data_IF_175516872995
#
_entry.id   IF_175516872995
#
_cell.length_a   1.000
_cell.length_b   1.000
_cell.length_c   1.000
_cell.angle_alpha   90.00
_cell.angle_beta   90.00
_cell.angle_gamma   90.00
#
_symmetry.space_group_name_H-M   'P 1'
#
loop_
_entity.id
_entity.type
_entity.pdbx_description
1 polymer ?
#
# COMPACT_ATOMS: atom_id res chain seq x y z
N UNK A 1 20.12 -19.54 -17.45
CA UNK A 1 18.41 -19.51 -18.23
C UNK A 1 18.25 -20.59 -18.52
N UNK A 2 16.46 -21.50 -18.41
CA UNK A 2 16.05 -22.64 -18.86
C UNK A 2 14.70 -22.32 -19.20
N UNK A 3 13.94 -23.77 -19.83
CA UNK A 3 12.46 -23.38 -20.02
C UNK A 3 11.89 -23.70 -18.42
N UNK A 4 12.23 -24.13 -17.30
CA UNK A 4 12.05 -24.62 -15.84
C UNK A 4 11.98 -22.31 -15.63
N UNK A 5 12.68 -21.79 -16.09
CA UNK A 5 12.88 -20.56 -15.07
C UNK A 5 11.85 -19.79 -16.10
N UNK A 6 11.85 -19.88 -17.21
CA UNK A 6 10.74 -19.11 -18.34
C UNK A 6 9.51 -19.30 -18.20
N UNK A 7 9.10 -20.83 -17.17
CA UNK A 7 7.85 -20.75 -16.97
C UNK A 7 7.50 -20.50 -16.00
N UNK A 8 8.25 -20.50 -14.70
CA UNK A 8 8.38 -19.76 -13.34
C UNK A 8 8.13 -18.47 -12.96
N UNK A 9 8.87 -17.77 -14.78
CA UNK A 9 9.07 -16.01 -14.48
C UNK A 9 7.50 -15.78 -14.93
N UNK A 10 6.79 -16.82 -15.87
CA UNK A 10 5.54 -16.57 -16.62
C UNK A 10 4.47 -16.84 -15.78
N UNK A 11 4.70 -17.89 -14.81
CA UNK A 11 3.54 -18.00 -13.63
C UNK A 11 3.70 -16.72 -12.65
N UNK A 12 4.76 -16.45 -12.48
CA UNK A 12 4.56 -15.40 -11.16
C UNK A 12 3.90 -13.91 -12.06
N UNK A 13 4.37 -13.47 -13.19
CA UNK A 13 3.23 -12.41 -13.97
C UNK A 13 1.79 -12.91 -13.67
N UNK A 14 1.51 -14.13 -14.12
CA UNK A 14 0.18 -14.63 -14.14
C UNK A 14 -0.52 -14.21 -12.72
N UNK A 15 -0.06 -15.15 -11.58
CA UNK A 15 -0.56 -15.07 -10.78
C UNK A 15 -0.42 -13.20 -9.99
N UNK A 16 0.72 -13.00 -10.08
CA UNK A 16 0.59 -11.26 -9.92
C UNK A 16 -0.63 -10.30 -10.17
N UNK A 17 -1.13 -10.44 -11.65
CA UNK A 17 -1.67 -9.82 -12.34
C UNK A 17 -3.02 -10.15 -11.76
N UNK A 18 -3.65 -11.43 -11.68
CA UNK A 18 -4.60 -12.44 -10.88
C UNK A 18 -5.10 -11.96 -9.67
N UNK A 19 -4.10 -11.67 -8.60
CA UNK A 19 -3.71 -11.15 -7.45
C UNK A 19 -4.69 -9.44 -7.61
N UNK A 20 -4.23 -9.02 -7.96
CA UNK A 20 -4.22 -7.70 -8.76
C UNK A 20 -5.80 -7.09 -9.36
N UNK A 21 -6.41 -8.21 -10.10
CA UNK A 21 -7.73 -7.93 -10.43
C UNK A 21 -9.24 -8.45 -9.43
N UNK A 22 -8.56 -9.54 -8.50
CA UNK A 22 -8.62 -9.94 -7.55
C UNK A 22 -9.13 -8.91 -6.82
N UNK A 23 -8.00 -8.39 -6.49
CA UNK A 23 -7.62 -7.26 -5.13
C UNK A 23 -8.73 -5.70 -5.98
N UNK A 24 -8.70 -5.17 -6.96
CA UNK A 24 -9.62 -3.91 -7.61
C UNK A 24 -11.12 -4.71 -7.32
N UNK A 25 -11.24 -6.00 -7.92
CA UNK A 25 -12.87 -5.82 -7.41
C UNK A 25 -13.56 -6.45 -6.49
N UNK A 26 -12.69 -7.37 -5.47
CA UNK A 26 -13.18 -7.32 -4.40
C UNK A 26 -13.45 -5.53 -3.16
N UNK A 27 -12.36 -4.77 -3.63
CA UNK A 27 -12.00 -3.51 -3.26
C UNK A 27 -13.44 -2.64 -3.47
N UNK A 28 -14.04 -2.99 -4.80
CA UNK A 28 -15.03 -2.01 -5.39
C UNK A 28 -16.30 -2.72 -5.38
N UNK A 29 -16.11 -4.03 -4.73
CA UNK A 29 -17.60 -4.58 -4.26
C UNK A 29 -17.67 -3.96 -2.62
N UNK A 30 -16.77 -4.22 -2.09
CA UNK A 30 -16.82 -3.73 -0.57
C UNK A 30 -17.38 -2.42 -0.79
N UNK A 31 -16.55 -1.31 -1.05
CA UNK A 31 -16.63 -0.04 -0.95
C UNK A 31 -17.58 0.00 -2.10
N UNK A 32 -18.36 -0.30 -2.73
CA UNK A 32 -20.08 -0.45 -3.06
C UNK A 32 -20.60 -0.50 -2.16
N UNK A 33 -20.62 -1.50 -1.61
CA UNK A 33 -21.70 -2.55 -0.29
C UNK A 33 -21.89 -1.12 0.91
N UNK A 34 -20.72 -0.74 1.09
CA UNK A 34 -20.04 0.31 2.63
C UNK A 34 -20.48 1.97 2.23
N UNK A 35 -19.89 2.50 0.65
CA UNK A 35 -20.81 3.23 0.98
C UNK A 35 -21.79 3.59 -0.13
N UNK A 36 -22.19 3.20 -1.06
CA UNK A 36 -23.53 2.99 -1.68
C UNK A 36 -23.08 3.56 -3.03
N UNK A 37 -21.21 3.74 -3.46
CA UNK A 37 -21.21 4.05 -4.75
C UNK A 37 -19.66 3.16 -4.67
N UNK A 38 -19.35 3.06 -6.22
CA UNK A 38 -18.44 2.73 -6.60
C UNK A 38 -17.42 3.61 -6.12
N UNK A 39 -15.97 3.79 -5.50
CA UNK A 39 -14.94 4.17 -4.98
C UNK A 39 -14.07 4.54 -5.65
N UNK A 40 -13.60 5.11 -6.75
CA UNK A 40 -11.78 5.11 -7.30
C UNK A 40 -11.05 4.55 -6.83
N UNK A 41 -10.96 5.61 -5.40
CA UNK A 41 -9.44 5.73 -4.50
C UNK A 41 -9.47 4.44 -3.62
N UNK A 42 -10.47 3.56 -3.32
CA UNK A 42 -10.78 2.36 -2.81
C UNK A 42 -10.09 1.22 -4.10
N UNK A 43 -10.90 1.18 -5.42
CA UNK A 43 -10.28 0.81 -6.48
C UNK A 43 -8.79 0.50 -6.53
N UNK A 44 -8.67 1.84 -6.63
CA UNK A 44 -6.33 1.60 -6.66
C UNK A 44 -6.09 1.15 -6.09
N UNK A 45 -6.52 1.61 -4.52
CA UNK A 45 -5.81 0.87 -3.26
C UNK A 45 -6.14 -0.46 -2.99
N UNK A 46 -7.35 -0.90 -3.62
CA UNK A 46 -7.51 -2.56 -3.52
C UNK A 46 -6.68 -3.00 -4.92
N UNK A 47 -6.83 -2.99 -6.13
CA UNK A 47 -5.34 -3.43 -6.76
C UNK A 47 -3.71 -3.66 -6.34
N UNK A 48 -3.41 -2.51 -5.37
CA UNK A 48 -1.92 -2.32 -4.78
C UNK A 48 -2.30 -3.32 -3.79
N UNK A 49 -3.33 -3.57 -2.93
CA UNK A 49 -3.45 -4.19 -2.03
C UNK A 49 -3.36 -5.71 -2.56
N UNK A 50 -4.39 -6.02 -3.58
CA UNK A 50 -3.92 -7.21 -4.15
C UNK A 50 -2.24 -7.67 -4.86
N UNK A 51 -1.70 -6.53 -5.55
CA UNK A 51 0.09 -7.14 -5.92
C UNK A 51 0.44 -7.22 -4.47
N UNK A 52 0.16 -6.45 -3.24
CA UNK A 52 1.08 -6.51 -2.07
C UNK A 52 0.76 -7.89 -1.46
N UNK A 53 -0.43 -8.35 -1.64
CA UNK A 53 -0.85 -9.68 -0.46
C UNK A 53 -0.06 -10.58 -1.12
N UNK A 54 0.15 -10.82 -2.90
CA UNK A 54 0.72 -11.90 -3.24
C UNK A 54 2.06 -11.45 -3.47
N UNK A 55 2.68 -10.83 -2.94
CA UNK A 55 4.39 -10.64 -3.24
C UNK A 55 5.15 -11.40 -2.39
N UNK A 56 4.63 -12.07 -1.08
CA UNK A 56 5.51 -12.87 -0.72
C UNK A 56 5.91 -14.40 -1.08
N UNK A 57 4.87 -14.51 -2.05
CA UNK A 57 4.86 -16.14 -2.68
C UNK A 57 3.89 -15.92 -4.01
N UNK A 58 4.89 -15.61 -4.93
CA UNK A 58 3.93 -14.99 -5.99
C UNK A 58 3.94 -16.26 -7.10
N UNK A 59 4.52 -17.19 -7.00
CA UNK A 59 4.88 -18.64 -8.18
C UNK A 59 4.32 -19.52 -6.98
N UNK A 60 4.54 -20.13 -5.97
CA UNK A 60 3.49 -21.06 -5.68
C UNK A 60 1.87 -21.33 -5.53
N UNK A 61 0.79 -20.13 -5.63
CA UNK A 61 -0.32 -20.05 -5.51
C UNK A 61 -0.29 -21.10 -7.16
N UNK A 62 -1.79 -21.54 -7.32
CA UNK A 62 -2.74 -21.50 -8.53
C UNK A 62 -3.31 -20.00 -9.08
N UNK A 63 -3.04 -19.81 -10.22
CA UNK A 63 -3.96 -18.22 -10.81
C UNK A 63 -4.72 -17.83 -9.99
N UNK A 64 -5.98 -18.92 -9.89
CA UNK A 64 -7.19 -18.72 -8.75
C UNK A 64 -6.75 -18.18 -7.57
N UNK A 65 -6.19 -19.28 -7.04
CA UNK A 65 -5.52 -19.46 -5.59
C UNK A 65 -4.93 -17.78 -5.60
N UNK A 66 -4.26 -17.22 -6.42
CA UNK A 66 -3.69 -15.89 -6.12
C UNK A 66 -4.92 -14.89 -6.21
N UNK A 67 -5.63 -14.68 -7.00
CA UNK A 67 -7.17 -13.86 -7.05
C UNK A 67 -7.79 -13.99 -5.88
N UNK A 68 -7.73 -15.09 -5.16
CA UNK A 68 -8.44 -15.12 -3.87
C UNK A 68 -7.55 -14.55 -2.42
N UNK A 69 -6.38 -14.61 -2.66
CA UNK A 69 -5.62 -14.29 -1.70
C UNK A 69 -5.44 -12.37 -2.11
N UNK A 70 -5.33 -12.25 -3.25
CA UNK A 70 -5.83 -11.05 -3.58
C UNK A 70 -7.16 -9.96 -3.76
N UNK A 71 -7.88 -11.00 -3.72
CA UNK A 71 -9.41 -10.24 -3.50
C UNK A 71 -9.42 -10.03 -1.83
N UNK A 72 -9.00 -10.99 -1.06
CA UNK A 72 -9.14 -10.65 0.57
C UNK A 72 -8.20 -9.56 1.00
N UNK A 73 -7.09 -9.41 0.22
CA UNK A 73 -6.25 -8.12 0.81
C UNK A 73 -7.23 -7.28 0.02
N UNK A 74 -7.89 -7.14 -0.86
CA UNK A 74 -8.56 -5.97 -1.55
C UNK A 74 -9.47 -5.25 -0.58
N UNK A 75 -10.52 -6.27 0.26
CA UNK A 75 -11.49 -6.62 0.96
C UNK A 75 -10.78 -5.47 2.73
N UNK A 76 -9.64 -6.56 2.73
CA UNK A 76 -8.44 -5.72 3.99
C UNK A 76 -8.19 -4.30 4.21
N UNK A 77 -8.05 -3.77 2.77
CA UNK A 77 -7.61 -2.17 2.62
C UNK A 77 -8.70 -1.55 3.02
N UNK A 78 -9.77 -1.76 2.52
CA UNK A 78 -10.92 -0.93 2.92
C UNK A 78 -11.52 -1.12 3.96
N UNK A 79 -11.59 -2.03 4.79
CA UNK A 79 -11.35 -1.56 6.19
C UNK A 79 -10.63 -0.98 6.58
N UNK A 80 -8.93 -1.46 6.68
CA UNK A 80 -7.74 -0.78 7.24
C UNK A 80 -8.01 0.19 7.30
N UNK A 81 -8.46 0.97 5.81
CA UNK A 81 -8.19 2.76 5.96
C UNK A 81 -9.19 3.14 6.93
N UNK A 82 -10.66 2.72 6.41
CA UNK A 82 -11.90 3.49 7.59
C UNK A 82 -11.23 3.14 9.00
N UNK A 83 -10.56 2.12 9.08
CA UNK A 83 -10.20 1.81 10.58
C UNK A 83 -8.91 3.02 11.08
N UNK A 84 -8.06 3.21 9.89
CA UNK A 84 -7.06 4.27 10.78
C UNK A 84 -7.51 5.46 10.65
N UNK A 85 -8.43 5.96 9.24
CA UNK A 85 -9.01 7.29 9.32
C UNK A 85 -9.79 7.67 10.67
N UNK A 86 -10.88 6.32 11.12
CA UNK A 86 -11.33 6.95 12.55
C UNK A 86 -10.26 6.93 13.63
N UNK A 87 -9.20 6.23 13.59
CA UNK A 87 -8.04 6.58 14.41
C UNK A 87 -7.46 7.97 14.43
N UNK A 88 -7.59 8.41 13.56
CA UNK A 88 -7.30 10.41 13.16
C UNK A 88 -5.32 9.86 13.02
N UNK A 89 -5.43 8.84 12.62
CA UNK A 89 -3.77 8.72 12.07
C UNK A 89 -3.95 8.92 10.41
N UNK A 90 -2.94 10.20 10.17
CA UNK A 90 -3.05 10.75 8.95
C UNK A 90 -2.19 10.12 7.87
N UNK A 91 -2.60 8.70 7.35
CA UNK A 91 -1.84 7.69 6.24
C UNK A 91 -2.05 8.17 4.97
N UNK A 92 -1.64 9.90 4.25
CA UNK A 92 -2.08 10.36 3.12
C UNK A 92 -2.38 9.75 1.82
N UNK A 93 -1.92 8.17 1.65
CA UNK A 93 -1.83 7.71 0.62
C UNK A 93 -1.93 5.93 1.27
N UNK A 94 -2.38 5.65 2.18
CA UNK A 94 -2.93 4.50 2.93
C UNK A 94 -1.84 3.62 2.83
N UNK A 95 -0.48 3.64 2.94
CA UNK A 95 0.54 3.01 3.04
C UNK A 95 0.73 2.06 4.19
N UNK A 96 0.05 2.57 5.51
CA UNK A 96 -0.01 1.31 6.60
C UNK A 96 -0.92 -0.05 6.11
N UNK A 97 -1.84 0.77 5.19
CA UNK A 97 -3.22 -0.05 5.09
C UNK A 97 -2.71 -1.03 3.98
N UNK A 98 -1.89 -0.37 2.85
CA UNK A 98 -1.93 -1.30 1.85
C UNK A 98 -0.59 -2.51 2.40
N UNK A 99 0.08 -1.10 2.27
CA UNK A 99 1.86 -1.69 3.01
C UNK A 99 2.12 -2.92 3.89
N UNK A 100 1.59 -2.53 5.18
CA UNK A 100 1.02 -2.44 6.42
C UNK A 100 0.41 -3.95 6.58
N UNK A 101 -0.68 -3.83 6.83
CA UNK A 101 -2.01 -4.73 6.94
C UNK A 101 -2.27 -5.23 5.93
N UNK A 102 -1.93 -5.61 4.51
CA UNK A 102 -2.43 -6.53 3.62
C UNK A 102 -0.98 -7.44 3.55
N UNK A 103 0.02 -6.53 3.84
CA UNK A 103 1.56 -7.36 3.60
C UNK A 103 1.49 -8.12 4.48
N UNK A 104 1.23 -7.98 6.08
CA UNK A 104 1.06 -8.84 6.74
C UNK A 104 -0.07 -10.17 6.69
N UNK A 105 -1.11 -9.99 5.94
CA UNK A 105 -1.83 -11.00 5.26
C UNK A 105 -0.96 -11.99 4.19
N UNK A 106 -0.41 -11.21 2.97
CA UNK A 106 0.54 -11.87 2.36
C UNK A 106 1.17 -13.02 2.74
N UNK A 107 2.05 -12.51 4.12
CA UNK A 107 3.09 -13.18 4.24
C UNK A 107 2.27 -14.47 5.28
N UNK A 108 1.44 -14.15 5.78
CA UNK A 108 0.47 -15.43 6.55
C UNK A 108 -0.32 -16.05 5.40
N UNK A 109 -0.71 -16.00 4.19
CA UNK A 109 -1.00 -16.41 3.58
C UNK A 109 -0.23 -17.72 2.42
N UNK A 110 1.34 -17.22 2.59
CA UNK A 110 2.09 -18.19 2.27
C UNK A 110 1.98 -19.47 2.47
N UNK A 111 2.08 -20.04 3.95
CA UNK A 111 1.61 -21.59 3.82
C UNK A 111 0.46 -22.27 3.23
N UNK A 112 -0.13 -21.75 3.09
CA UNK A 112 -1.70 -22.37 2.54
C UNK A 112 -1.02 -22.70 1.18
N UNK A 113 -0.22 -22.00 0.61
CA UNK A 113 0.09 -22.30 -1.47
C UNK A 113 1.79 -23.63 -1.56
N UNK A 114 2.32 -22.36 -0.43
CA UNK A 114 4.04 -23.38 -0.03
C UNK A 114 3.89 -24.13 1.24
N UNK A 115 4.38 -25.06 0.88
CA UNK A 115 3.86 -26.54 2.00
C UNK A 115 5.65 -26.31 2.69
N UNK A 116 6.75 -25.79 2.20
CA UNK A 116 8.10 -25.62 2.91
C UNK A 116 7.55 -24.57 3.43
N UNK A 117 6.84 -23.61 3.46
CA UNK A 117 6.77 -22.76 4.46
C UNK A 117 6.07 -22.85 5.63
N UNK A 118 6.09 -22.13 6.81
CA UNK A 118 5.59 -22.53 8.28
C UNK A 118 4.46 -21.30 8.32
N UNK A 119 3.89 -21.17 9.32
CA UNK A 119 3.03 -19.95 9.91
C UNK A 119 3.90 -19.64 10.68
N UNK A 120 5.08 -20.21 11.80
CA UNK A 120 6.05 -19.56 12.63
C UNK A 120 6.92 -19.27 12.13
N UNK A 121 7.41 -19.67 11.00
CA UNK A 121 8.61 -18.61 10.57
C UNK A 121 8.00 -17.59 9.47
N UNK A 122 6.79 -17.49 8.84
CA UNK A 122 6.01 -16.32 8.48
C UNK A 122 5.67 -14.95 9.54
N UNK A 123 5.36 -15.41 10.76
CA UNK A 123 5.06 -14.93 11.84
C UNK A 123 6.53 -14.13 12.70
N UNK A 124 7.47 -14.97 12.44
CA UNK A 124 8.87 -14.96 13.04
C UNK A 124 9.44 -13.38 12.33
N UNK A 125 9.52 -14.15 10.76
CA UNK A 125 10.21 -13.10 9.63
C UNK A 125 9.53 -11.43 10.48
N UNK A 126 8.17 -12.01 10.10
CA UNK A 126 7.37 -10.29 10.51
C UNK A 126 7.77 -9.59 11.01
N UNK A 127 7.64 -10.53 12.53
CA UNK A 127 7.85 -9.72 13.71
C UNK A 127 9.60 -9.28 13.41
N UNK A 128 10.53 -10.09 12.90
CA UNK A 128 12.18 -9.51 12.97
C UNK A 128 11.75 -8.00 12.13
N UNK A 129 11.28 -8.39 10.87
CA UNK A 129 11.23 -7.34 9.91
C UNK A 129 10.81 -5.98 10.49
N UNK A 130 9.34 -6.32 11.18
CA UNK A 130 8.69 -5.32 11.76
C UNK A 130 9.36 -4.19 12.99
N UNK A 131 10.10 -5.14 13.75
CA UNK A 131 11.23 -4.62 14.84
C UNK A 131 12.10 -3.94 14.57
N UNK A 132 12.83 -4.71 13.42
CA UNK A 132 14.26 -3.65 12.57
C UNK A 132 13.83 -2.47 12.00
N UNK A 133 12.35 -2.46 11.59
CA UNK A 133 12.01 -1.22 10.42
C UNK A 133 11.72 -0.76 11.35
N UNK A 134 10.63 -0.86 12.46
CA UNK A 134 10.40 0.52 13.36
C UNK A 134 11.37 1.03 14.14
N UNK A 135 12.08 0.18 14.93
CA UNK A 135 13.19 0.81 15.74
C UNK A 135 14.39 1.39 14.95
N UNK A 136 14.54 1.26 13.66
CA UNK A 136 16.00 1.84 13.23
C UNK A 136 15.47 3.18 12.44
N UNK A 137 13.85 3.11 11.79
CA UNK A 137 13.26 4.14 11.47
C UNK A 137 12.58 5.45 12.36
N UNK A 138 12.38 4.83 13.54
CA UNK A 138 12.07 5.62 14.83
C UNK A 138 13.53 6.37 15.08
N UNK A 139 14.40 5.79 15.18
CA UNK A 139 15.87 6.31 15.25
C UNK A 139 16.42 7.35 14.48
N UNK A 140 16.32 6.95 13.38
CA UNK A 140 16.38 7.86 12.07
C UNK A 140 15.55 9.28 11.87
N UNK A 141 14.48 8.85 11.86
CA UNK A 141 13.83 9.82 12.04
C UNK A 141 13.40 10.68 13.38
N UNK A 142 14.14 10.32 14.74
CA UNK A 142 14.25 10.76 15.62
C UNK A 142 15.55 11.57 15.22
N UNK A 143 16.40 11.27 15.12
CA UNK A 143 18.03 12.51 15.15
C UNK A 143 17.56 13.21 13.75
N UNK A 144 16.85 13.16 12.81
CA UNK A 144 16.82 14.25 11.55
C UNK A 144 15.56 15.12 12.17
N UNK A 145 14.69 14.61 13.16
CA UNK A 145 14.32 16.15 13.44
C UNK A 145 14.78 17.11 14.56
N UNK A 146 15.64 16.19 15.41
CA UNK A 146 16.49 16.86 16.44
C UNK A 146 17.64 18.04 15.90
N UNK A 147 18.10 17.50 14.72
CA UNK A 147 19.59 18.19 14.05
C UNK A 147 18.85 19.08 12.43
N UNK A 148 17.99 18.40 11.46
CA UNK A 148 17.65 19.20 10.54
C UNK A 148 16.19 19.91 10.47
N UNK A 149 14.99 18.48 11.06
CA UNK A 149 13.49 18.97 11.00
C UNK A 149 13.74 18.00 9.99
N UNK A 150 11.69 18.03 10.30
CA UNK A 150 11.61 17.16 9.21
C UNK A 150 10.03 17.30 8.42
N UNK A 151 9.67 18.49 9.25
CA UNK A 151 8.32 18.92 8.68
C UNK A 151 8.91 20.46 8.20
N UNK A 152 7.80 20.64 7.26
CA UNK A 152 8.24 22.48 6.94
C UNK A 152 7.37 23.46 7.72
N UNK A 153 7.84 24.93 7.79
CA UNK A 153 6.61 25.56 8.52
C UNK A 153 5.77 25.41 8.72
N UNK A 154 4.36 26.17 9.65
CA UNK A 154 3.28 25.76 9.47
C UNK A 154 2.57 26.75 8.23
N UNK A 155 3.77 28.14 8.12
CA UNK A 155 3.27 28.70 7.41
C UNK A 155 3.09 28.56 6.20
N UNK A 156 4.67 27.66 5.24
CA UNK A 156 4.83 26.67 4.49
C UNK A 156 3.83 25.90 4.11
N UNK A 157 3.59 25.05 5.22
CA UNK A 157 2.16 23.79 5.13
C UNK A 157 0.90 24.82 4.49
N UNK A 158 0.52 26.20 4.82
CA UNK A 158 -0.62 26.43 5.19
C UNK A 158 -0.41 27.35 3.05
N UNK A 159 0.71 27.66 3.21
CA UNK A 159 1.47 28.43 1.38
C UNK A 159 1.35 27.18 0.25
N UNK A 160 0.92 25.68 0.72
CA UNK A 160 2.07 25.28 0.13
C UNK A 160 3.14 24.81 0.16
N UNK A 161 3.71 23.34 -0.17
CA UNK A 161 4.90 23.26 -0.33
C UNK A 161 5.57 23.41 -1.86
N UNK A 162 4.72 23.34 -2.63
CA UNK A 162 5.59 23.92 -4.01
C UNK A 162 6.03 25.50 -3.74
N UNK A 163 5.39 26.27 -3.50
CA UNK A 163 5.47 27.86 -3.72
C UNK A 163 6.90 27.52 -2.62
N UNK A 164 7.21 26.71 -1.50
CA UNK A 164 8.15 27.01 -0.49
C UNK A 164 9.15 26.42 -1.30
N UNK A 165 8.85 25.31 -1.75
CA UNK A 165 10.42 24.70 -2.28
C UNK A 165 10.25 24.37 -3.59
N UNK A 166 9.84 25.32 -4.70
CA UNK A 166 10.02 25.04 -5.95
C UNK A 166 9.69 26.42 -6.25
N UNK A 167 9.43 27.82 -5.71
CA UNK A 167 9.06 28.82 -5.84
C UNK A 167 8.19 28.71 -6.83
N UNK A 168 7.09 28.10 -7.08
CA UNK A 168 6.59 28.31 -8.26
C UNK A 168 4.83 27.57 -7.88
N UNK A 169 4.02 27.73 -8.47
CA UNK A 169 2.49 26.71 -7.95
C UNK A 169 2.61 25.45 -8.89
N UNK A 170 1.91 24.41 -9.14
CA UNK A 170 1.90 23.10 -9.71
C UNK A 170 0.67 23.31 -10.81
N UNK A 171 0.01 24.17 -10.62
CA UNK A 171 -1.41 24.45 -11.33
C UNK A 171 -1.70 25.80 -11.15
N UNK A 172 -1.02 26.20 -11.85
CA UNK A 172 -1.36 28.05 -11.96
C UNK A 172 -2.65 28.49 -12.75
N UNK A 173 -2.64 27.88 -13.44
CA UNK A 173 -4.12 27.83 -14.47
C UNK A 173 -5.27 27.63 -13.56
N UNK A 174 -5.29 27.06 -12.42
CA UNK A 174 -6.32 26.91 -11.60
C UNK A 174 -6.33 27.47 -9.98
N UNK A 175 -5.23 28.18 -9.69
CA UNK A 175 -5.34 28.97 -8.98
C UNK A 175 -5.70 30.39 -8.80
N UNK A 176 -6.08 30.64 -9.84
CA UNK A 176 -6.99 31.96 -10.46
C UNK A 176 -6.30 32.98 -9.79
N UNK A 177 -6.13 34.28 -11.68
CA UNK A 177 -5.95 35.29 -11.65
C UNK A 177 -6.36 36.31 -10.06
N UNK A 178 -5.52 36.15 -8.66
CA UNK A 178 -5.56 36.68 -7.55
C UNK A 178 -4.91 38.32 -7.71
N UNK A 179 -5.29 38.99 -8.37
CA UNK A 179 -4.01 39.81 -8.38
C UNK A 179 -3.06 40.43 -9.14
N UNK A 180 -3.17 40.35 -10.81
CA UNK A 180 -2.31 41.30 -11.62
C UNK A 180 -3.09 42.61 -11.34
N UNK A 181 -2.31 42.98 -9.88
CA UNK A 181 -3.11 44.66 -9.57
C UNK A 181 -1.43 45.36 -9.08
N UNK A 182 -1.03 45.62 -10.16
CA UNK A 182 -0.28 46.50 -9.90
C UNK A 182 1.40 45.80 -9.66
#
# INVERSE_FOLDING_TARGET
SNVGEANAVAAVFVNTNAAAAGGVVAALLAARMIFGKADLTMALNGALAGLVAITAEPLAPTPLWATIVGAIGGVLVVFSIITIDKMRIDDPVGAISVHGVVGMWGLLAVPFSNTDATFSAQVLGLLVIFGWVFVTSLITWFILKVTVGIRVSEEEEFEGVDIGECGLEAYPEFVGSRGSGR
#
